data_IF_538053234765
#
_entry.id   IF_538053234765
#
_cell.length_a   1.000
_cell.length_b   1.000
_cell.length_c   1.000
_cell.angle_alpha   90.00
_cell.angle_beta   90.00
_cell.angle_gamma   90.00
#
_symmetry.space_group_name_H-M   'P 1'
#
loop_
_entity.id
_entity.type
_entity.pdbx_description
1 polymer ?
#
# COMPACT_ATOMS: atom_id res chain seq x y z
N UNK A 1 -4.85 -13.61 7.37
CA UNK A 1 -4.37 -13.03 5.14
C UNK A 1 -3.56 -14.37 5.66
N UNK A 2 -3.33 -15.02 4.77
CA UNK A 2 -2.65 -16.09 4.46
C UNK A 2 -1.22 -15.87 3.59
N UNK A 3 -0.35 -16.72 3.71
CA UNK A 3 0.98 -16.19 3.10
C UNK A 3 1.07 -16.54 1.50
N UNK A 4 1.53 -16.38 0.67
CA UNK A 4 1.77 -16.15 -0.62
C UNK A 4 1.52 -15.44 -1.51
N UNK A 5 1.36 -15.35 -2.88
CA UNK A 5 1.12 -14.29 -3.67
C UNK A 5 -0.36 -13.66 -3.31
N UNK A 6 -0.17 -12.48 -3.74
CA UNK A 6 -1.27 -11.80 -3.86
C UNK A 6 -1.08 -10.68 -5.04
N UNK A 7 -2.20 -10.18 -5.56
CA UNK A 7 -2.87 -9.48 -6.56
C UNK A 7 -3.11 -8.09 -6.03
N UNK A 8 -2.74 -7.00 -5.93
CA UNK A 8 -2.80 -6.08 -5.63
C UNK A 8 -3.48 -5.08 -6.59
N UNK A 9 -4.60 -4.05 -6.54
CA UNK A 9 -4.99 -2.67 -6.79
C UNK A 9 -5.60 -2.01 -6.13
N UNK A 10 -4.61 -0.91 -6.44
CA UNK A 10 -4.48 0.78 -5.67
C UNK A 10 -5.18 1.38 -6.74
N UNK A 11 -5.99 2.72 -5.93
CA UNK A 11 -6.69 3.27 -7.03
C UNK A 11 -6.24 4.79 -5.81
N UNK A 12 -5.32 5.81 -6.59
CA UNK A 12 -5.04 6.95 -5.79
C UNK A 12 -5.81 8.04 -6.50
N UNK A 13 -6.26 9.07 -5.83
CA UNK A 13 -7.27 10.03 -6.17
C UNK A 13 -6.42 11.31 -5.58
N UNK A 14 -5.70 12.72 -6.45
CA UNK A 14 -4.93 13.36 -5.90
C UNK A 14 -6.33 14.60 -6.09
N UNK A 15 -6.89 15.80 -5.10
CA UNK A 15 -7.03 16.49 -5.64
C UNK A 15 -6.69 18.18 -6.29
N UNK A 16 -7.57 18.21 -7.13
CA UNK A 16 -6.79 18.95 -8.34
C UNK A 16 -5.92 18.30 -9.34
N UNK A 17 -5.97 17.22 -9.35
CA UNK A 17 -5.17 16.28 -10.17
C UNK A 17 -6.48 15.58 -10.99
N UNK A 18 -6.83 15.23 -12.25
CA UNK A 18 -7.46 14.56 -13.00
C UNK A 18 -8.30 13.50 -12.47
N UNK A 19 -7.99 12.40 -13.43
CA UNK A 19 -8.72 11.37 -13.59
C UNK A 19 -7.53 10.38 -12.09
N UNK A 20 -8.54 9.79 -11.52
CA UNK A 20 -7.92 8.75 -10.59
C UNK A 20 -6.94 8.13 -10.73
N UNK A 21 -5.74 7.59 -10.42
CA UNK A 21 -4.93 6.64 -11.11
C UNK A 21 -5.06 4.79 -10.26
N UNK A 22 -5.15 4.52 -11.16
CA UNK A 22 -5.19 2.47 -10.63
C UNK A 22 -4.05 1.97 -10.67
N UNK A 23 -3.52 1.53 -10.71
CA UNK A 23 -2.28 0.39 -10.55
C UNK A 23 -2.67 -0.92 -10.03
N UNK A 24 -2.38 -1.85 -10.75
CA UNK A 24 -2.63 -3.29 -9.83
C UNK A 24 -1.07 -4.00 -10.65
N UNK A 25 -0.71 -4.68 -9.50
CA UNK A 25 0.81 -5.35 -8.76
C UNK A 25 0.66 -6.71 -8.06
N UNK A 26 1.91 -7.85 -8.07
CA UNK A 26 1.70 -8.35 -7.23
C UNK A 26 2.81 -8.07 -6.21
N UNK A 27 2.29 -8.46 -5.06
CA UNK A 27 3.23 -8.83 -3.68
C UNK A 27 3.29 -10.13 -2.90
N UNK A 28 4.33 -10.33 -2.71
CA UNK A 28 4.66 -11.40 -2.32
C UNK A 28 4.59 -11.40 -0.52
N UNK A 29 3.92 -11.96 0.23
CA UNK A 29 3.46 -12.33 1.64
C UNK A 29 4.13 -13.40 2.41
N UNK A 30 4.85 -13.28 3.15
CA UNK A 30 5.52 -14.12 3.76
C UNK A 30 5.14 -13.78 5.31
N UNK A 31 5.42 -15.14 6.01
CA UNK A 31 5.23 -15.02 7.85
C UNK A 31 5.57 -14.31 8.00
N UNK A 32 6.90 -14.15 7.88
CA UNK A 32 7.24 -12.69 8.22
C UNK A 32 7.18 -11.29 8.33
N UNK A 33 6.88 -11.32 7.33
CA UNK A 33 5.82 -9.63 6.50
C UNK A 33 4.61 -9.24 6.84
N UNK A 34 4.24 -10.15 7.63
CA UNK A 34 2.56 -10.34 8.52
C UNK A 34 2.29 -9.41 9.56
N UNK A 35 3.72 -9.16 10.11
CA UNK A 35 3.71 -8.15 11.39
C UNK A 35 3.82 -6.72 10.74
N UNK A 36 4.24 -7.17 9.81
CA UNK A 36 4.57 -5.28 8.93
C UNK A 36 3.95 -4.84 7.91
N UNK A 37 3.92 -4.08 7.55
CA UNK A 37 3.37 -3.74 6.03
C UNK A 37 3.67 -4.47 4.88
N UNK A 38 2.81 -5.21 4.38
CA UNK A 38 3.10 -6.08 3.41
C UNK A 38 2.99 -6.01 1.61
N UNK A 39 2.74 -4.82 1.76
CA UNK A 39 2.51 -3.82 0.51
C UNK A 39 3.64 -3.29 -0.10
N UNK A 40 4.93 -3.95 -0.28
CA UNK A 40 5.60 -2.83 -0.92
C UNK A 40 5.50 -2.17 -2.23
N UNK A 41 5.88 -0.88 -2.19
CA UNK A 41 6.11 -0.46 -3.26
C UNK A 41 7.83 -0.35 -3.88
N UNK A 42 7.95 -0.97 -5.13
CA UNK A 42 9.31 -1.46 -5.75
C UNK A 42 9.91 -0.20 -6.57
N UNK A 43 9.19 0.85 -6.65
CA UNK A 43 9.70 1.97 -7.42
C UNK A 43 9.97 3.08 -6.50
N UNK A 44 9.66 3.24 -5.48
CA UNK A 44 9.64 4.18 -4.54
C UNK A 44 10.56 4.42 -3.50
N UNK A 45 11.02 4.92 -2.44
CA UNK A 45 11.86 5.05 -1.35
C UNK A 45 10.86 5.14 -0.48
N UNK A 46 9.88 4.17 0.21
CA UNK A 46 8.64 4.46 1.43
C UNK A 46 8.90 3.42 2.79
N UNK A 47 9.18 4.61 3.50
CA UNK A 47 8.79 3.56 4.88
C UNK A 47 7.73 3.75 5.46
N UNK A 48 7.80 2.42 6.07
CA UNK A 48 6.43 2.16 6.89
C UNK A 48 6.14 2.14 8.14
N UNK A 49 5.39 2.50 8.95
CA UNK A 49 5.73 2.48 10.24
C UNK A 49 4.44 1.99 10.94
N UNK A 50 4.04 0.45 10.85
CA UNK A 50 2.83 -0.07 11.63
C UNK A 50 2.52 0.60 13.25
N UNK A 51 1.33 1.41 13.34
CA UNK A 51 0.94 1.57 14.15
C UNK A 51 0.24 1.24 15.12
N UNK A 52 -0.23 0.53 14.80
CA UNK A 52 -1.57 -1.10 15.16
C UNK A 52 -1.48 -2.20 14.18
N UNK A 53 -1.41 -3.28 15.04
CA UNK A 53 -1.92 -4.40 14.02
C UNK A 53 -2.83 -5.41 14.66
N UNK A 54 -4.08 -5.55 14.80
CA UNK A 54 -4.30 -6.88 14.96
C UNK A 54 -4.82 -8.02 13.90
N UNK A 55 -5.34 -9.21 14.31
CA UNK A 55 -5.04 -10.33 12.97
C UNK A 55 -5.62 -10.07 11.85
N UNK A 56 -6.92 -8.88 11.86
CA UNK A 56 -7.84 -8.49 10.98
C UNK A 56 -7.79 -7.09 10.74
N UNK A 57 -6.98 -6.27 11.16
CA UNK A 57 -6.89 -4.68 11.47
C UNK A 57 -5.54 -4.57 11.25
N UNK A 58 -4.82 -3.44 10.57
CA UNK A 58 -3.51 -3.02 10.89
C UNK A 58 -3.50 -1.62 10.31
N UNK A 59 -2.94 -0.48 11.37
CA UNK A 59 -3.29 1.06 10.63
C UNK A 59 -1.34 1.13 10.47
N UNK A 60 -1.28 1.94 9.48
CA UNK A 60 0.09 1.83 8.83
C UNK A 60 0.00 3.41 8.75
N UNK A 61 1.40 4.34 8.75
CA UNK A 61 1.64 5.46 8.41
C UNK A 61 3.21 5.23 8.00
N UNK A 62 3.38 6.46 7.27
CA UNK A 62 4.67 5.84 6.86
C UNK A 62 4.92 7.32 5.52
N UNK A 63 5.64 7.43 4.96
CA UNK A 63 6.25 8.16 4.23
C UNK A 63 7.50 7.82 2.78
N UNK A 64 7.15 8.49 1.69
CA UNK A 64 7.82 7.88 0.55
C UNK A 64 8.70 9.55 0.17
N UNK A 65 9.83 9.00 -0.46
CA UNK A 65 10.58 10.17 -1.29
C UNK A 65 10.76 9.77 -2.85
N UNK A 66 10.17 10.30 -3.84
CA UNK A 66 9.93 10.38 -4.94
C UNK A 66 11.47 10.69 -5.75
N UNK A 67 11.56 10.12 -7.08
CA UNK A 67 12.95 10.83 -7.80
C UNK A 67 13.29 12.17 -7.89
N UNK A 68 12.06 12.75 -8.12
CA UNK A 68 12.15 14.27 -8.45
C UNK A 68 12.19 15.15 -7.32
N UNK A 69 12.10 14.62 -5.80
CA UNK A 69 11.96 15.05 -4.82
C UNK A 69 10.90 15.36 -3.98
N UNK A 70 10.13 14.95 -4.68
CA UNK A 70 8.41 14.93 -4.13
C UNK A 70 8.67 14.01 -2.93
N UNK A 71 7.38 14.68 -1.84
CA UNK A 71 7.41 14.05 -0.30
C UNK A 71 6.17 13.42 -0.58
N UNK A 72 5.38 12.06 -0.29
CA UNK A 72 4.51 11.48 0.21
C UNK A 72 4.57 11.14 1.77
N UNK A 73 3.76 11.99 2.47
CA UNK A 73 3.48 11.26 3.73
C UNK A 73 1.73 10.38 3.43
N UNK A 74 1.55 8.99 4.37
CA UNK A 74 0.32 8.51 4.38
C UNK A 74 -0.39 7.58 5.35
N UNK A 75 -1.43 7.83 5.61
CA UNK A 75 -2.17 7.16 6.50
C UNK A 75 -2.82 6.00 6.13
N UNK A 76 -2.90 4.71 6.04
CA UNK A 76 -3.36 3.67 5.44
C UNK A 76 -3.70 2.43 6.47
N UNK A 77 -4.66 2.15 6.75
CA UNK A 77 -5.93 1.30 6.77
C UNK A 77 -6.03 0.12 6.12
N UNK A 78 -5.31 -1.44 6.79
CA UNK A 78 -5.76 -2.69 6.07
C UNK A 78 -6.57 -3.08 6.95
N UNK A 79 -7.40 -3.93 6.03
CA UNK A 79 -8.82 -4.84 6.50
C UNK A 79 -8.24 -6.04 5.94
N UNK A 80 -7.94 -6.78 6.57
CA UNK A 80 -8.09 -8.70 6.29
C UNK A 80 -10.08 -8.88 6.59
N UNK A 81 -10.24 -9.25 5.24
CA UNK A 81 -12.51 -9.86 5.44
C UNK A 81 -12.02 -10.98 5.31
N UNK A 82 -11.25 -11.74 4.38
CA UNK A 82 -11.14 -13.39 5.13
C UNK A 82 -9.80 -13.66 4.55
N UNK A 83 -9.39 -15.08 4.56
CA UNK A 83 -8.18 -15.92 4.09
C UNK A 83 -7.19 -15.20 2.88
N UNK A 84 -8.21 -14.78 1.84
CA UNK A 84 -8.12 -14.49 0.68
C UNK A 84 -8.50 -13.27 -0.23
N UNK A 85 -9.14 -12.57 0.91
CA UNK A 85 -9.27 -10.97 0.49
C UNK A 85 -9.26 -10.12 1.35
N UNK A 86 -8.16 -8.93 1.35
CA UNK A 86 -8.06 -7.53 2.04
C UNK A 86 -8.55 -6.38 1.37
N UNK A 87 -8.44 -5.34 2.46
CA UNK A 87 -8.78 -4.02 1.80
C UNK A 87 -7.99 -2.63 2.60
N UNK A 88 -7.35 -2.13 1.66
CA UNK A 88 -6.89 -0.71 2.00
C UNK A 88 -7.67 0.47 1.93
N UNK A 89 -7.75 1.84 2.73
CA UNK A 89 -8.07 3.11 2.61
C UNK A 89 -7.47 3.49 3.52
N UNK A 90 -7.05 4.72 2.55
CA UNK A 90 -6.23 5.80 3.57
C UNK A 90 -6.04 6.92 3.24
N UNK A 91 -5.59 8.03 3.43
CA UNK A 91 -5.28 9.67 2.93
C UNK A 91 -3.73 9.88 2.63
N UNK A 92 -3.50 10.51 1.61
CA UNK A 92 -1.85 11.01 1.71
C UNK A 92 -1.66 12.52 1.76
N UNK A 93 -0.61 12.92 1.62
CA UNK A 93 0.05 14.40 1.40
C UNK A 93 1.34 14.52 0.53
N UNK A 94 0.68 14.66 -0.54
CA UNK A 94 1.92 15.00 -1.52
C UNK A 94 2.57 16.47 -1.54
N UNK A 95 4.12 16.62 -1.13
CA UNK A 95 4.65 17.95 -0.85
C UNK A 95 5.40 18.12 -1.83
N UNK A 96 5.24 19.34 -2.81
CA UNK A 96 6.18 19.23 -3.90
C UNK A 96 6.49 20.22 -4.35
N UNK A 97 7.62 21.52 -5.13
CA UNK A 97 7.93 22.25 -5.89
C UNK A 97 6.67 23.79 -5.71
N UNK A 98 5.67 23.08 -6.02
CA UNK A 98 4.71 23.73 -6.25
C UNK A 98 3.15 23.70 -5.43
N UNK A 99 3.61 23.64 -4.06
CA UNK A 99 2.91 23.03 -3.28
C UNK A 99 2.69 21.65 -2.49
N UNK A 100 1.19 22.07 -1.42
CA UNK A 100 1.03 20.71 -1.02
C UNK A 100 0.02 20.90 -1.73
N UNK A 101 -0.97 18.99 -2.04
CA UNK A 101 -1.60 18.33 -2.60
C UNK A 101 -2.29 17.11 -1.45
N UNK A 102 -3.56 17.47 -1.23
CA UNK A 102 -3.95 16.07 -0.65
C UNK A 102 -4.59 15.12 -1.84
N UNK A 103 -4.63 13.85 -0.91
CA UNK A 103 -5.24 12.89 -1.57
C UNK A 103 -6.13 11.18 -0.74
N UNK A 104 -6.92 10.70 -1.55
CA UNK A 104 -7.31 10.00 -1.03
C UNK A 104 -6.55 8.21 -1.83
N UNK A 105 -6.60 7.26 -0.68
CA UNK A 105 -6.10 5.95 -1.18
C UNK A 105 -7.03 4.98 -0.98
N UNK A 106 -7.13 3.83 -2.12
CA UNK A 106 -8.07 2.91 -1.86
C UNK A 106 -7.28 1.89 -2.72
N UNK A 107 -7.45 0.16 -1.81
CA UNK A 107 -7.02 -0.76 -1.77
C UNK A 107 -7.78 -2.01 -2.10
N UNK A 108 -7.15 -3.11 -3.01
CA UNK A 108 -7.65 -4.31 -2.63
C UNK A 108 -7.43 -5.64 -3.13
N UNK A 109 -6.76 -6.28 -2.37
CA UNK A 109 -5.46 -7.49 -2.31
C UNK A 109 -6.69 -8.86 -2.34
N UNK A 110 -6.55 -9.45 -3.05
CA UNK A 110 -6.40 -11.04 -3.31
C UNK A 110 -5.49 -11.64 -3.37
N UNK A 111 -5.39 -13.18 -2.54
CA UNK A 111 -4.85 -13.70 -2.45
C UNK A 111 -4.57 -14.81 -3.96
N UNK A 112 -3.58 -15.03 -5.23
CA UNK A 112 -3.78 -15.97 -6.14
C UNK A 112 -2.86 -17.09 -5.60
N UNK A 113 -1.80 -17.11 -5.25
CA UNK A 113 -1.11 -18.63 -5.09
C UNK A 113 -0.26 -18.76 -3.74
N UNK A 114 0.16 -19.91 -3.38
CA UNK A 114 0.66 -20.69 -2.28
C UNK A 114 1.99 -20.14 -2.38
N UNK A 115 2.95 -20.25 -3.54
CA UNK A 115 4.40 -19.70 -3.57
C UNK A 115 4.53 -18.38 -3.97
N UNK A 116 5.28 -17.42 -3.71
CA UNK A 116 6.01 -16.68 -4.19
C UNK A 116 7.27 -16.86 -5.44
N UNK A 117 6.81 -16.51 -6.65
CA UNK A 117 7.53 -16.73 -8.17
C UNK A 117 8.56 -15.91 -7.85
N UNK A 118 10.17 -16.79 -8.44
CA UNK A 118 11.36 -16.09 -8.06
C UNK A 118 11.27 -14.28 -8.58
N UNK A 119 11.94 -13.53 -7.92
CA UNK A 119 11.63 -12.47 -8.45
C UNK A 119 11.03 -11.41 -7.47
N UNK A 120 9.29 -11.66 -7.17
CA UNK A 120 8.83 -11.20 -6.61
C UNK A 120 8.87 -10.50 -5.97
N UNK A 121 8.82 -9.06 -5.40
CA UNK A 121 9.10 -8.49 -4.09
C UNK A 121 7.72 -8.18 -2.88
#
# INVERSE_FOLDING_TARGET
>A
MKAGLWQVTTILTIQGMGAPQAQTYKSCITKENMNQYPFNDPDNDCKYKVQSSTGTHMDVSGSCVYPGGEKADFKIQLEVMDAEHAQGSGQLTLAGPQGTMHGDYSGKGKWVAASCPAGTK
#
